data_IF_319458384680
#
_entry.id   IF_319458384680
#
_cell.length_a   1.000
_cell.length_b   1.000
_cell.length_c   1.000
_cell.angle_alpha   90.00
_cell.angle_beta   90.00
_cell.angle_gamma   90.00
#
_symmetry.space_group_name_H-M   'P 1'
#
loop_
_entity.id
_entity.type
_entity.pdbx_description
1 polymer ?
#
# COMPACT_ATOMS: atom_id res chain seq x y z
N UNK A 1 -1.16 -4.92 28.42
CA UNK A 1 -0.41 -5.71 27.44
C UNK A 1 -0.95 -7.23 27.03
N UNK A 2 -0.41 -8.05 26.79
CA UNK A 2 -0.35 -9.96 26.99
C UNK A 2 0.63 -10.45 28.37
N UNK A 3 1.08 -9.48 29.01
CA UNK A 3 1.94 -9.71 30.21
C UNK A 3 1.59 -8.78 31.32
N UNK A 4 0.57 -8.41 31.31
CA UNK A 4 -0.24 -7.27 32.46
C UNK A 4 0.25 -6.05 32.79
N UNK A 5 1.03 -5.30 31.84
CA UNK A 5 1.75 -4.35 31.89
C UNK A 5 0.80 -3.43 31.10
N UNK A 6 0.79 -2.06 31.81
CA UNK A 6 0.08 -1.09 31.24
C UNK A 6 0.25 -0.49 30.40
N UNK A 7 0.29 -0.32 29.14
CA UNK A 7 0.25 0.57 27.78
C UNK A 7 0.02 2.05 28.07
N UNK A 8 0.84 2.54 27.45
CA UNK A 8 0.74 3.86 26.72
C UNK A 8 -0.83 4.65 25.80
N UNK A 9 -1.42 5.20 26.20
CA UNK A 9 -2.27 5.14 25.00
C UNK A 9 -3.20 6.14 24.87
N UNK A 10 -3.16 6.97 24.09
CA UNK A 10 -3.83 8.33 23.20
C UNK A 10 -4.93 8.37 22.63
N UNK A 11 -6.04 9.23 23.12
CA UNK A 11 -7.27 9.38 22.56
C UNK A 11 -7.05 11.03 21.47
N UNK A 12 -7.05 10.52 20.38
CA UNK A 12 -6.92 11.19 19.10
C UNK A 12 -8.09 11.57 18.60
N UNK A 13 -8.65 12.92 18.24
CA UNK A 13 -9.73 12.88 17.59
C UNK A 13 -9.71 12.58 15.75
N UNK A 14 -11.25 11.93 15.93
CA UNK A 14 -11.39 11.74 14.31
C UNK A 14 -11.86 12.80 13.46
N UNK A 15 -11.54 12.82 12.22
CA UNK A 15 -11.40 13.95 10.79
C UNK A 15 -13.38 14.06 11.32
N UNK A 16 -13.22 15.47 10.84
CA UNK A 16 -14.90 15.66 10.41
C UNK A 16 -15.26 14.38 9.35
N UNK A 17 -14.46 14.44 8.31
CA UNK A 17 -14.39 14.49 7.00
C UNK A 17 -15.01 12.69 7.56
N UNK A 18 -14.09 12.09 8.02
CA UNK A 18 -14.56 10.35 8.63
C UNK A 18 -15.96 10.49 9.55
N UNK A 19 -16.05 11.39 10.50
CA UNK A 19 -17.54 11.36 11.02
C UNK A 19 -18.76 11.48 10.16
N UNK A 20 -18.10 12.33 8.85
CA UNK A 20 -19.50 12.72 7.88
C UNK A 20 -19.58 11.53 6.68
N UNK A 21 -19.06 10.49 7.13
CA UNK A 21 -18.85 9.41 6.01
C UNK A 21 -20.41 8.75 5.91
N UNK A 22 -21.51 8.71 4.66
CA UNK A 22 -22.41 8.53 4.59
C UNK A 22 -22.92 6.97 4.95
N UNK A 23 -23.40 6.77 5.84
CA UNK A 23 -24.16 5.89 6.68
C UNK A 23 -22.77 5.27 7.65
N UNK A 24 -22.39 5.81 7.91
CA UNK A 24 -21.79 6.14 9.47
C UNK A 24 -23.19 6.11 10.39
N UNK A 25 -23.01 4.98 11.41
CA UNK A 25 -24.11 5.16 12.78
C UNK A 25 -23.70 5.52 13.72
N UNK A 26 -21.83 5.56 14.25
CA UNK A 26 -21.43 5.91 15.50
C UNK A 26 -21.45 7.45 15.92
N UNK A 27 -21.34 7.37 16.86
CA UNK A 27 -21.02 8.80 17.98
C UNK A 27 -19.89 9.16 18.01
N UNK A 28 -18.79 8.14 17.77
CA UNK A 28 -17.40 8.22 18.42
C UNK A 28 -16.75 9.61 17.68
N UNK A 29 -16.47 10.26 18.29
CA UNK A 29 -15.61 11.26 18.15
C UNK A 29 -14.01 11.23 18.21
N UNK A 30 -13.42 10.34 18.76
CA UNK A 30 -11.87 10.38 19.28
C UNK A 30 -11.75 8.69 19.23
N UNK A 31 -10.54 8.45 18.39
CA UNK A 31 -9.90 6.70 18.33
C UNK A 31 -8.84 6.33 19.46
N UNK A 32 -8.65 5.86 19.47
CA UNK A 32 -7.49 5.18 21.07
C UNK A 32 -6.47 4.52 19.89
N UNK A 33 -5.49 5.52 20.54
CA UNK A 33 -3.60 5.02 19.69
C UNK A 33 -2.89 4.37 20.63
N UNK A 34 -2.43 3.35 20.31
CA UNK A 34 -1.22 2.57 21.34
C UNK A 34 -0.18 1.48 20.35
N UNK A 35 0.59 1.40 20.55
CA UNK A 35 2.05 1.08 19.84
C UNK A 35 1.22 -0.90 20.76
N UNK A 36 1.49 -1.44 19.34
CA UNK A 36 0.91 -2.97 20.16
C UNK A 36 2.25 -3.90 18.90
N UNK A 37 2.67 -4.96 20.02
CA UNK A 37 3.43 -6.06 19.27
C UNK A 37 3.06 -7.19 18.92
N UNK A 38 3.13 -7.92 18.09
CA UNK A 38 3.19 -9.01 17.20
C UNK A 38 4.30 -10.14 17.32
N UNK A 39 3.96 -11.36 17.20
CA UNK A 39 4.85 -12.22 17.01
C UNK A 39 4.20 -12.57 15.57
N UNK A 40 5.45 -13.25 14.82
CA UNK A 40 5.20 -13.34 13.76
C UNK A 40 4.23 -14.86 13.54
N UNK A 41 3.18 -14.67 12.71
CA UNK A 41 2.24 -15.79 12.18
C UNK A 41 1.59 -16.33 13.22
N UNK A 42 0.91 -15.43 14.31
CA UNK A 42 0.42 -15.32 15.56
C UNK A 42 -0.16 -13.95 15.86
N UNK A 43 -0.70 -13.91 17.28
CA UNK A 43 -1.46 -13.25 18.16
C UNK A 43 -1.16 -13.01 19.53
N UNK A 44 -1.17 -11.43 19.37
CA UNK A 44 -1.51 -10.92 21.29
C UNK A 44 -2.71 -10.45 21.07
N UNK A 45 -2.83 -10.61 22.89
CA UNK A 45 -4.28 -10.44 22.96
C UNK A 45 -4.25 -8.91 24.03
N UNK A 46 -4.87 -7.45 23.65
CA UNK A 46 -5.03 -6.62 24.40
C UNK A 46 -6.23 -6.26 25.36
N UNK A 47 -6.02 -6.01 26.70
CA UNK A 47 -7.39 -5.80 27.32
C UNK A 47 -7.66 -4.56 27.84
N UNK A 48 -8.70 -4.01 26.97
CA UNK A 48 -8.77 -2.38 27.68
C UNK A 48 -9.96 -2.56 28.53
N UNK A 49 -9.89 -1.37 29.92
CA UNK A 49 -10.24 -1.44 30.73
C UNK A 49 -10.69 0.15 30.85
N UNK A 50 -11.79 0.88 31.22
CA UNK A 50 -12.27 2.50 31.48
C UNK A 50 -12.40 2.69 33.17
N UNK A 51 -10.98 3.20 33.08
CA UNK A 51 -10.64 3.64 34.21
C UNK A 51 -12.13 4.79 35.24
N UNK A 52 -11.71 4.74 35.93
CA UNK A 52 -12.83 5.93 37.18
C UNK A 52 -12.58 7.23 37.22
N UNK A 53 -13.42 8.04 37.11
CA UNK A 53 -12.96 9.45 36.18
C UNK A 53 -12.66 10.33 37.15
N UNK A 54 -12.74 9.70 38.64
CA UNK A 54 -11.76 10.62 39.87
C UNK A 54 -9.84 10.04 38.98
N UNK A 55 -9.36 9.36 38.41
CA UNK A 55 -8.05 9.21 37.74
C UNK A 55 -7.71 9.61 36.28
N UNK A 56 -8.66 10.62 36.19
CA UNK A 56 -8.47 11.23 34.49
C UNK A 56 -7.51 12.86 34.76
N UNK A 57 -6.62 12.95 36.00
CA UNK A 57 -6.23 14.15 35.76
C UNK A 57 -4.27 14.25 35.23
N UNK A 58 -4.39 13.47 34.08
CA UNK A 58 -3.59 13.24 32.84
C UNK A 58 -4.43 14.13 31.75
N UNK A 59 -3.92 15.75 31.86
CA UNK A 59 -3.93 16.45 30.39
C UNK A 59 -3.38 15.66 29.18
N UNK A 60 -4.85 15.86 28.56
CA UNK A 60 -4.67 15.32 27.11
C UNK A 60 -3.22 15.84 26.54
N UNK A 61 -1.86 15.21 26.32
CA UNK A 61 -1.08 15.87 25.57
C UNK A 61 -1.18 16.41 23.99
N UNK A 62 -2.15 16.06 23.92
CA UNK A 62 -2.56 16.50 22.25
C UNK A 62 -2.83 17.90 22.08
N UNK A 63 -2.08 18.20 21.73
CA UNK A 63 -2.18 20.01 20.85
C UNK A 63 -3.26 19.75 19.41
N UNK A 64 -3.51 21.00 19.31
CA UNK A 64 -4.46 20.92 18.16
C UNK A 64 -4.72 22.11 17.86
N UNK A 65 -3.80 22.45 16.39
CA UNK A 65 -4.01 23.95 15.98
C UNK A 65 -4.71 24.12 14.70
N UNK A 66 -5.09 24.97 14.01
CA UNK A 66 -5.73 25.37 12.57
C UNK A 66 -5.28 26.08 11.80
N UNK A 67 -5.11 26.18 10.60
CA UNK A 67 -4.58 27.70 9.98
C UNK A 67 -3.80 27.85 10.24
N UNK A 68 -2.36 27.38 10.61
CA UNK A 68 -0.90 27.68 11.18
C UNK A 68 0.18 26.16 10.22
N UNK A 69 1.32 27.06 10.43
CA UNK A 69 2.18 26.21 9.99
C UNK A 69 2.33 24.92 10.71
N UNK A 70 2.60 23.58 10.00
CA UNK A 70 2.26 22.59 10.80
C UNK A 70 4.12 21.93 9.95
N UNK A 71 4.72 21.47 11.12
CA UNK A 71 5.47 20.22 11.00
C UNK A 71 4.98 18.71 11.62
N UNK A 72 4.90 18.19 10.78
CA UNK A 72 4.62 16.82 11.59
C UNK A 72 6.66 16.28 12.12
N UNK A 73 6.92 15.72 12.89
CA UNK A 73 8.28 15.19 12.99
C UNK A 73 8.52 14.53 13.95
N UNK A 74 9.44 12.99 14.06
CA UNK A 74 9.73 11.66 14.50
C UNK A 74 11.34 11.91 14.52
N UNK A 75 12.01 10.64 14.87
CA UNK A 75 13.10 10.31 14.81
C UNK A 75 13.67 10.30 13.50
N UNK A 76 12.89 9.84 12.31
CA UNK A 76 13.60 9.75 10.86
C UNK A 76 12.85 10.61 9.89
N UNK A 77 11.67 11.09 10.29
CA UNK A 77 11.28 11.98 9.46
C UNK A 77 10.44 13.38 9.93
N UNK A 78 10.66 14.19 8.89
CA UNK A 78 9.93 15.55 9.24
C UNK A 78 9.39 15.91 7.85
N UNK A 79 7.99 16.32 8.12
CA UNK A 79 7.05 17.00 6.89
C UNK A 79 6.60 17.95 7.54
N UNK A 80 6.83 19.37 6.50
CA UNK A 80 6.62 20.81 6.32
C UNK A 80 5.44 21.00 5.86
N UNK A 81 4.66 22.09 6.34
CA UNK A 81 3.48 22.38 5.63
C UNK A 81 3.25 24.06 6.00
N UNK A 82 2.51 24.50 5.13
CA UNK A 82 2.25 25.73 5.10
C UNK A 82 1.09 26.23 5.84
N UNK A 83 0.56 27.33 6.29
CA UNK A 83 -0.64 27.56 6.72
C UNK A 83 -1.62 27.53 6.23
N UNK A 84 -1.29 27.72 4.86
CA UNK A 84 -2.58 26.98 3.84
C UNK A 84 -2.66 25.44 3.41
N UNK A 85 -2.13 24.81 4.23
CA UNK A 85 -1.83 23.16 4.23
C UNK A 85 -1.20 22.76 3.41
N UNK A 86 -0.65 23.88 2.73
CA UNK A 86 0.75 22.73 1.42
C UNK A 86 1.39 22.03 1.79
N UNK A 87 1.73 20.79 1.22
CA UNK A 87 2.95 20.17 1.59
C UNK A 87 3.83 20.93 1.17
N UNK A 88 5.16 21.25 1.50
CA UNK A 88 6.48 21.92 1.31
C UNK A 88 7.90 20.63 0.81
N UNK A 89 8.00 19.88 2.50
CA UNK A 89 9.27 19.06 1.61
C UNK A 89 8.31 17.91 2.71
N UNK A 90 9.02 16.79 2.68
CA UNK A 90 9.37 15.83 3.42
C UNK A 90 11.11 15.15 3.11
N UNK A 91 11.49 15.19 4.51
CA UNK A 91 13.05 15.14 4.64
C UNK A 91 13.24 13.85 5.84
N UNK A 92 13.79 13.43 4.90
CA UNK A 92 14.45 11.86 5.87
C UNK A 92 15.86 12.50 6.85
N UNK A 93 15.54 12.35 8.37
CA UNK A 93 16.49 12.97 8.70
C UNK A 93 18.15 11.68 8.55
N UNK A 94 17.36 10.61 8.74
CA UNK A 94 18.40 9.69 9.05
C UNK A 94 19.36 9.76 8.05
N UNK A 95 19.40 9.98 6.40
CA UNK A 95 19.91 10.32 5.28
C UNK A 95 20.75 11.65 5.08
N UNK A 96 19.68 12.43 5.49
CA UNK A 96 20.10 13.89 5.44
C UNK A 96 19.82 14.69 4.37
N UNK A 97 18.62 13.67 3.62
CA UNK A 97 18.05 13.89 2.27
C UNK A 97 16.49 14.51 2.36
N UNK A 98 15.97 14.85 1.20
CA UNK A 98 14.32 15.53 1.14
C UNK A 98 13.65 15.86 -0.39
N UNK A 99 13.03 15.46 -0.04
CA UNK A 99 12.28 15.90 -1.86
C UNK A 99 11.41 17.01 -1.30
N UNK A 100 11.32 18.13 -1.95
CA UNK A 100 10.48 19.48 -2.71
C UNK A 100 9.27 18.99 -3.05
N UNK A 101 8.06 19.38 -2.59
CA UNK A 101 6.81 19.52 -3.51
C UNK A 101 6.77 20.79 -3.13
N UNK A 102 6.25 21.08 -5.49
CA UNK A 102 5.98 22.08 -6.26
C UNK A 102 4.43 22.10 -6.02
N UNK A 103 3.65 21.28 -5.69
CA UNK A 103 2.45 20.12 -5.45
C UNK A 103 1.93 19.60 -5.02
N UNK A 104 1.13 19.38 -4.01
CA UNK A 104 0.31 18.04 -3.57
C UNK A 104 -1.15 18.47 -3.42
N UNK A 105 -1.68 17.38 -3.83
CA UNK A 105 -3.48 17.43 -3.84
C UNK A 105 -4.34 16.83 -5.02
N UNK A 106 -5.82 17.34 -4.28
CA UNK A 106 -6.36 16.49 -5.51
C UNK A 106 -7.06 17.38 -6.39
N UNK A 107 -6.93 16.59 -7.96
CA UNK A 107 -7.13 17.30 -9.40
C UNK A 107 -8.09 16.56 -9.75
N UNK A 108 -8.63 16.73 -11.00
CA UNK A 108 -9.63 16.20 -11.54
C UNK A 108 -9.76 16.37 -12.96
N UNK A 109 -9.77 15.17 -13.77
CA UNK A 109 -10.04 15.07 -15.24
C UNK A 109 -11.86 14.92 -15.77
N UNK A 110 -11.26 15.92 -16.56
CA UNK A 110 -13.10 15.76 -17.30
C UNK A 110 -13.28 14.70 -17.89
N UNK A 111 -14.02 13.95 -17.42
CA UNK A 111 -14.46 12.94 -18.51
C UNK A 111 -15.02 13.44 -20.00
N UNK A 112 -14.46 12.59 -21.06
CA UNK A 112 -15.08 13.07 -22.23
C UNK A 112 -16.67 12.80 -22.50
N UNK A 113 -17.38 13.28 -22.69
CA UNK A 113 -18.90 13.04 -22.90
C UNK A 113 -18.98 12.59 -24.46
N UNK A 114 -18.30 11.56 -24.47
CA UNK A 114 -18.77 10.84 -26.13
C UNK A 114 -19.95 10.39 -26.44
N UNK A 115 -20.21 9.43 -27.97
CA UNK A 115 -21.57 9.35 -27.67
C UNK A 115 -21.26 8.07 -28.77
N UNK A 116 -20.82 7.79 -29.01
CA UNK A 116 -20.14 6.00 -29.23
C UNK A 116 -20.58 5.87 -30.79
N UNK A 117 -20.84 7.19 -31.53
CA UNK A 117 -21.51 6.81 -32.99
C UNK A 117 -20.30 6.29 -33.35
N UNK A 118 -19.17 7.40 -33.55
CA UNK A 118 -17.73 6.95 -33.99
C UNK A 118 -17.02 6.74 -33.24
N UNK A 119 -15.72 6.17 -33.49
CA UNK A 119 -14.37 5.84 -32.68
C UNK A 119 -13.66 7.70 -32.35
N UNK A 120 -13.99 8.80 -33.00
CA UNK A 120 -13.71 10.09 -32.69
C UNK A 120 -15.17 10.22 -30.86
N UNK A 121 -16.07 9.75 -30.68
CA UNK A 121 -17.06 10.03 -30.55
C UNK A 121 -16.73 8.87 -29.20
N UNK A 122 -15.90 7.92 -28.82
CA UNK A 122 -15.91 7.16 -27.64
C UNK A 122 -15.88 8.23 -26.18
N UNK A 123 -16.50 7.84 -25.45
CA UNK A 123 -16.74 8.64 -24.17
C UNK A 123 -15.69 7.88 -23.39
N UNK A 124 -15.40 8.38 -22.32
CA UNK A 124 -14.83 7.41 -21.05
C UNK A 124 -16.00 6.55 -20.57
N UNK A 125 -15.91 5.74 -19.72
CA UNK A 125 -16.42 5.06 -19.07
C UNK A 125 -15.85 3.88 -18.04
N UNK A 126 -16.21 2.87 -17.95
CA UNK A 126 -16.05 1.60 -16.72
C UNK A 126 -14.76 1.60 -17.29
N UNK A 127 -14.28 1.28 -18.39
CA UNK A 127 -12.85 0.81 -19.15
C UNK A 127 -11.75 1.64 -19.67
N UNK A 128 -12.48 2.61 -20.30
CA UNK A 128 -12.09 3.79 -20.72
C UNK A 128 -11.94 4.97 -20.44
N UNK A 129 -10.47 5.19 -20.17
CA UNK A 129 -10.35 6.82 -19.36
C UNK A 129 -9.66 7.64 -20.95
N UNK A 130 -10.48 8.30 -21.04
CA UNK A 130 -10.51 9.47 -22.15
C UNK A 130 -10.61 10.73 -21.52
N UNK A 131 -9.45 12.07 -20.87
CA UNK A 131 -9.72 12.95 -20.61
C UNK A 131 -10.36 13.92 -21.29
N UNK A 132 -10.91 14.90 -21.54
CA UNK A 132 -11.69 15.72 -22.40
C UNK A 132 -10.40 16.99 -22.72
N UNK A 133 -9.58 16.98 -22.01
CA UNK A 133 -8.43 17.59 -22.20
C UNK A 133 -6.79 17.12 -21.15
N UNK A 134 -5.87 17.39 -21.57
CA UNK A 134 -4.84 16.57 -21.03
C UNK A 134 -4.92 17.70 -19.74
N UNK A 135 -5.06 18.61 -19.49
CA UNK A 135 -5.01 19.64 -17.95
C UNK A 135 -5.90 18.84 -17.30
N UNK A 136 -5.36 18.24 -15.74
CA UNK A 136 -6.16 18.12 -15.01
C UNK A 136 -6.41 19.92 -13.85
N UNK A 137 -7.65 19.80 -13.17
CA UNK A 137 -8.06 20.93 -12.76
C UNK A 137 -8.35 20.46 -11.18
N UNK A 138 -7.23 21.47 -10.32
CA UNK A 138 -7.90 21.29 -9.14
C UNK A 138 -8.96 20.77 -8.62
N UNK A 139 -8.93 20.08 -7.42
CA UNK A 139 -10.72 19.91 -6.52
C UNK A 139 -10.73 20.95 -5.90
N UNK A 140 -9.92 22.14 -5.60
CA UNK A 140 -9.88 23.32 -4.65
C UNK A 140 -9.45 23.97 -5.20
N UNK A 141 -8.89 25.18 -5.32
CA UNK A 141 -7.82 26.55 -5.07
C UNK A 141 -7.94 26.73 -3.70
N UNK A 142 -8.50 26.38 -2.82
CA UNK A 142 -8.36 27.06 -1.46
C UNK A 142 -8.45 25.45 -0.15
N UNK A 143 -8.08 25.12 0.73
CA UNK A 143 -7.74 24.56 1.58
C UNK A 143 -7.38 25.09 3.27
N UNK A 144 -8.36 24.47 3.88
CA UNK A 144 -7.95 24.24 5.27
C UNK A 144 -6.71 23.66 5.95
N UNK A 145 -5.99 23.40 7.40
CA UNK A 145 -5.01 22.36 7.84
C UNK A 145 -5.67 22.64 9.01
N UNK A 146 -5.64 21.47 9.72
CA UNK A 146 -5.27 21.14 11.15
C UNK A 146 -4.87 20.18 11.36
N UNK A 147 -3.60 20.71 12.30
CA UNK A 147 -2.34 19.78 12.34
C UNK A 147 -2.88 19.44 14.06
N UNK A 148 -2.80 17.89 14.59
CA UNK A 148 -2.99 17.10 15.61
C UNK A 148 -1.56 17.09 15.77
N UNK A 149 -1.09 17.08 17.17
CA UNK A 149 0.27 16.67 17.93
C UNK A 149 -0.07 15.80 18.63
N UNK A 150 -0.42 14.68 18.39
CA UNK A 150 0.47 13.53 20.43
C UNK A 150 1.11 12.94 20.14
N UNK A 151 1.59 12.04 21.19
CA UNK A 151 2.96 11.38 21.40
C UNK A 151 2.85 10.86 20.49
N UNK A 152 1.80 10.01 20.30
CA UNK A 152 1.69 8.14 19.73
C UNK A 152 2.67 8.63 18.11
N UNK A 153 1.33 9.84 17.70
CA UNK A 153 1.21 10.23 16.44
C UNK A 153 1.09 11.43 16.32
N UNK A 154 1.42 12.08 15.14
CA UNK A 154 1.21 13.74 14.61
C UNK A 154 0.55 13.63 13.07
N UNK A 155 -0.49 14.09 13.16
CA UNK A 155 -1.19 14.13 11.97
C UNK A 155 -1.68 15.54 11.06
N UNK A 156 -1.83 15.57 10.52
CA UNK A 156 -1.97 17.13 9.75
C UNK A 156 -3.73 16.64 8.32
N UNK A 157 -4.63 17.36 9.23
CA UNK A 157 -5.71 17.02 8.07
C UNK A 157 -6.09 18.24 7.78
N UNK A 158 -5.98 17.94 6.23
CA UNK A 158 -6.14 19.19 4.85
C UNK A 158 -7.47 19.24 4.52
N UNK A 159 -8.35 20.08 4.49
CA UNK A 159 -9.68 19.48 3.97
C UNK A 159 -9.48 20.91 2.66
N UNK A 160 -9.57 20.06 1.54
CA UNK A 160 -9.89 20.94 0.10
C UNK A 160 -11.26 21.76 -0.28
N UNK A 161 -12.16 20.79 0.28
CA UNK A 161 -13.73 21.06 0.22
C UNK A 161 -14.38 20.04 1.10
N UNK A 162 -15.71 19.80 0.92
CA UNK A 162 -17.09 19.39 1.54
C UNK A 162 -16.99 17.55 1.18
N UNK A 163 -16.48 17.19 0.00
CA UNK A 163 -16.26 15.74 -0.48
C UNK A 163 -14.80 15.37 -0.86
N UNK A 164 -13.84 16.40 -0.76
CA UNK A 164 -12.41 16.04 -0.24
C UNK A 164 -11.24 16.18 0.61
N UNK A 165 -10.95 15.65 1.52
CA UNK A 165 -9.99 15.55 2.08
C UNK A 165 -8.64 14.23 2.38
N UNK A 166 -7.74 14.76 3.05
CA UNK A 166 -6.85 13.89 3.37
C UNK A 166 -6.09 14.04 4.96
N UNK A 167 -5.85 13.17 5.05
CA UNK A 167 -4.97 13.28 6.45
C UNK A 167 -3.30 12.28 6.35
N UNK A 168 -2.77 13.34 6.68
CA UNK A 168 -1.53 12.88 6.25
C UNK A 168 -0.66 13.11 7.92
N UNK A 169 -0.54 11.67 8.25
CA UNK A 169 0.31 10.97 10.03
C UNK A 169 1.78 10.70 9.44
N UNK A 170 2.26 10.84 10.65
CA UNK A 170 3.76 10.57 10.98
C UNK A 170 3.47 9.76 12.39
N UNK A 171 3.91 8.58 12.18
CA UNK A 171 3.83 7.73 13.71
C UNK A 171 5.07 7.86 14.34
N UNK A 172 5.20 7.81 15.51
CA UNK A 172 6.32 7.67 16.19
C UNK A 172 7.31 6.52 15.98
N UNK A 173 8.74 6.84 15.79
CA UNK A 173 9.59 5.61 15.42
C UNK A 173 8.67 5.21 13.72
N UNK A 174 8.11 5.45 13.15
CA UNK A 174 7.40 5.33 11.93
C UNK A 174 8.38 5.87 10.44
N UNK A 175 9.52 4.90 9.86
CA UNK A 175 10.58 5.58 8.82
C UNK A 175 9.65 5.99 7.29
N UNK A 176 8.24 6.28 7.68
CA UNK A 176 7.20 6.67 6.26
C UNK A 176 6.01 7.58 6.47
N UNK A 177 5.41 7.92 5.71
CA UNK A 177 4.64 9.04 5.65
C UNK A 177 3.15 8.41 5.32
N UNK A 178 2.26 8.29 6.30
CA UNK A 178 0.63 7.92 5.59
C UNK A 178 -0.44 8.85 5.16
N UNK A 179 -0.50 8.55 4.10
CA UNK A 179 -1.47 9.80 3.12
C UNK A 179 -2.99 8.98 3.53
N UNK A 180 -3.80 8.82 4.07
CA UNK A 180 -5.43 8.33 4.07
C UNK A 180 -6.27 9.79 3.43
N UNK A 181 -7.07 9.26 2.05
CA UNK A 181 -7.68 10.10 1.54
C UNK A 181 -9.00 10.10 1.54
N UNK A 182 -9.96 10.79 1.71
CA UNK A 182 -11.53 10.75 1.79
C UNK A 182 -12.17 11.61 0.36
N UNK A 183 -12.68 10.63 -0.58
CA UNK A 183 -13.13 11.61 -1.84
C UNK A 183 -14.61 11.24 -1.85
N UNK A 184 -14.99 11.91 -2.25
CA UNK A 184 -16.89 11.72 -2.08
C UNK A 184 -17.99 12.42 -1.47
N UNK A 185 -18.66 12.48 -1.48
CA UNK A 185 -19.52 12.10 -3.43
C UNK A 185 -18.87 13.41 -3.97
N UNK A 186 -18.78 12.46 -4.94
CA UNK A 186 -18.40 13.31 -6.45
C UNK A 186 -19.06 13.97 -7.04
N UNK A 187 -19.53 15.41 -7.00
CA UNK A 187 -20.81 16.29 -7.46
C UNK A 187 -20.75 15.81 -8.70
N UNK A 188 -22.03 15.52 -9.44
CA UNK A 188 -22.77 15.68 -11.14
C UNK A 188 -23.67 16.57 -11.25
N UNK A 189 -24.35 17.47 -10.89
CA UNK A 189 -25.15 18.37 -10.46
C UNK A 189 -25.33 19.36 -12.12
N UNK A 190 -23.33 19.23 -12.41
CA UNK A 190 -22.63 19.90 -13.63
C UNK A 190 -23.03 19.19 -14.78
N UNK A 191 -23.66 18.13 -14.72
CA UNK A 191 -23.25 17.02 -15.81
C UNK A 191 -22.22 16.82 -16.09
N UNK A 192 -21.41 17.12 -15.54
CA UNK A 192 -20.01 16.46 -16.11
C UNK A 192 -19.72 15.53 -15.39
N UNK A 193 -19.24 14.48 -15.99
CA UNK A 193 -17.96 13.14 -15.00
C UNK A 193 -16.67 13.63 -14.85
N UNK A 194 -16.19 13.01 -14.02
CA UNK A 194 -14.60 13.69 -12.98
C UNK A 194 -13.88 12.40 -12.67
N UNK A 195 -12.66 12.54 -12.78
CA UNK A 195 -12.06 11.28 -12.47
C UNK A 195 -10.76 12.15 -12.14
N UNK A 196 -11.27 11.62 -10.39
CA UNK A 196 -10.21 12.31 -9.41
C UNK A 196 -8.94 11.52 -9.23
N UNK A 197 -7.99 12.94 -9.10
CA UNK A 197 -6.52 12.08 -8.74
C UNK A 197 -5.92 12.70 -7.39
N UNK A 198 -4.83 12.14 -7.05
CA UNK A 198 -3.86 12.82 -6.09
C UNK A 198 -2.87 12.80 -6.58
N UNK A 199 -2.36 13.74 -6.76
CA UNK A 199 -0.86 14.38 -7.48
C UNK A 199 0.25 14.57 -6.66
N UNK A 200 1.39 13.89 -6.75
CA UNK A 200 2.44 14.47 -6.02
C UNK A 200 3.55 15.16 -7.00
N UNK A 201 3.58 16.25 -7.33
CA UNK A 201 4.33 17.39 -7.87
C UNK A 201 5.86 17.30 -6.85
N UNK A 202 7.30 17.07 -7.40
CA UNK A 202 8.07 16.82 -6.78
C UNK A 202 9.25 17.81 -7.62
N UNK A 203 10.55 18.24 -7.11
CA UNK A 203 11.62 18.80 -7.21
C UNK A 203 12.81 17.62 -8.08
N UNK A 204 12.32 16.42 -7.95
CA UNK A 204 12.75 15.06 -8.70
C UNK A 204 12.86 15.47 -10.21
N UNK A 205 14.09 15.28 -10.77
CA UNK A 205 14.58 15.25 -12.32
C UNK A 205 14.34 13.80 -12.61
N UNK A 206 13.07 13.20 -12.59
CA UNK A 206 12.83 11.77 -13.18
C UNK A 206 12.81 11.56 -14.70
N UNK A 207 13.76 12.40 -15.85
CA UNK A 207 13.85 12.26 -17.26
C UNK A 207 12.83 11.58 -18.06
N UNK A 208 11.87 11.95 -17.85
CA UNK A 208 9.86 10.93 -18.25
C UNK A 208 10.29 9.61 -17.78
N UNK A 209 11.26 9.08 -17.09
CA UNK A 209 10.89 7.53 -16.73
C UNK A 209 10.29 7.53 -15.06
N UNK A 210 9.48 6.90 -14.77
CA UNK A 210 8.84 6.22 -13.31
C UNK A 210 8.56 4.52 -13.30
N UNK A 211 8.55 4.13 -12.32
CA UNK A 211 9.05 2.75 -12.57
C UNK A 211 7.41 2.04 -11.91
N UNK A 212 7.04 1.24 -12.05
CA UNK A 212 5.53 0.65 -11.39
C UNK A 212 5.72 -0.91 -11.34
N UNK A 213 4.90 -1.52 -10.27
CA UNK A 213 4.75 -2.79 -10.58
C UNK A 213 3.74 -3.68 -11.34
N UNK A 214 4.64 -4.78 -11.17
CA UNK A 214 3.73 -5.85 -12.25
C UNK A 214 2.64 -7.06 -11.13
N UNK A 215 1.44 -6.72 -11.01
CA UNK A 215 0.95 -7.62 -10.20
C UNK A 215 1.74 -8.02 -8.45
N UNK A 216 2.25 -6.42 -7.75
CA UNK A 216 2.53 -6.93 -6.46
C UNK A 216 3.95 -6.98 -6.85
N UNK A 217 4.68 -8.00 -7.49
CA UNK A 217 5.62 -8.39 -7.66
C UNK A 217 7.47 -7.65 -8.80
N UNK A 218 7.59 -7.77 -9.72
CA UNK A 218 7.73 -7.23 -10.61
C UNK A 218 8.25 -5.85 -10.89
N UNK A 219 9.05 -4.96 -10.71
CA UNK A 219 9.08 -3.56 -11.66
C UNK A 219 9.34 -3.36 -12.84
N UNK A 220 8.88 -3.00 -13.44
CA UNK A 220 8.80 -2.23 -14.56
C UNK A 220 9.29 -0.89 -14.85
N UNK A 221 10.71 -0.60 -15.36
CA UNK A 221 10.77 0.94 -15.89
C UNK A 221 9.47 1.07 -17.10
N UNK A 222 9.37 2.18 -17.10
CA UNK A 222 8.23 2.98 -17.59
C UNK A 222 8.68 4.39 -18.15
N UNK A 223 8.76 4.76 -19.27
CA UNK A 223 8.96 5.44 -20.12
C UNK A 223 7.25 6.50 -20.92
N UNK A 224 7.47 8.05 -20.07
CA UNK A 224 6.27 9.08 -21.17
C UNK A 224 6.46 8.63 -22.71
N UNK A 225 5.45 8.25 -23.02
CA UNK A 225 5.00 8.99 -24.69
C UNK A 225 6.44 7.89 -25.21
N UNK A 226 6.20 6.76 -24.80
CA UNK A 226 7.30 5.63 -25.06
C UNK A 226 7.00 3.91 -25.30
N UNK A 227 7.16 3.15 -26.53
CA UNK A 227 6.54 1.62 -26.62
C UNK A 227 8.39 1.21 -26.76
N UNK A 228 8.54 0.05 -26.48
CA UNK A 228 9.95 -0.78 -26.53
C UNK A 228 9.66 -1.32 -27.65
N UNK A 229 8.33 -1.93 -28.51
CA UNK A 229 8.32 -2.90 -29.23
C UNK A 229 7.34 -2.14 -30.42
N UNK A 230 7.27 -1.25 -31.20
CA UNK A 230 6.83 -0.54 -31.70
C UNK A 230 6.83 1.17 -32.01
N UNK A 231 6.80 1.93 -33.52
CA UNK A 231 7.47 3.02 -33.32
C UNK A 231 6.00 3.97 -32.46
N UNK A 232 5.79 4.68 -31.62
CA UNK A 232 4.06 4.91 -30.77
C UNK A 232 4.44 6.76 -30.90
N UNK A 233 3.37 6.57 -31.94
CA UNK A 233 3.08 8.63 -32.04
C UNK A 233 2.12 8.18 -30.57
N UNK A 234 2.59 9.51 -29.49
CA UNK A 234 1.46 9.96 -28.30
C UNK A 234 0.12 10.66 -28.92
N UNK A 235 -0.98 10.15 -28.78
CA UNK A 235 -2.44 11.22 -29.33
C UNK A 235 -3.22 11.28 -27.83
N UNK A 236 -3.11 10.23 -27.62
CA UNK A 236 -3.80 10.45 -25.88
C UNK A 236 -2.22 10.74 -24.88
N UNK A 237 -2.03 11.85 -24.57
CA UNK A 237 -0.74 12.07 -23.85
C UNK A 237 -1.11 11.70 -22.13
N UNK A 238 -1.99 11.57 -21.67
CA UNK A 238 -2.52 11.54 -20.47
C UNK A 238 -2.27 9.70 -20.17
N UNK A 239 -3.87 9.55 -20.97
CA UNK A 239 -4.42 8.11 -20.70
C UNK A 239 -3.17 7.35 -21.07
N UNK A 240 -2.97 7.36 -22.36
CA UNK A 240 -2.12 6.31 -23.04
C UNK A 240 -0.28 5.74 -21.91
N UNK A 241 -0.15 6.64 -20.85
CA UNK A 241 0.75 6.59 -19.89
C UNK A 241 0.46 6.18 -18.88
N UNK A 242 -1.16 5.74 -18.75
CA UNK A 242 -1.77 5.03 -17.46
C UNK A 242 -1.28 3.85 -17.68
N UNK A 243 -0.62 3.30 -16.27
CA UNK A 243 -0.37 1.89 -16.13
C UNK A 243 -1.28 1.17 -14.63
N UNK A 244 -1.51 0.11 -14.37
CA UNK A 244 -1.83 -0.23 -13.12
C UNK A 244 -1.06 -0.43 -12.27
N UNK A 245 -1.02 -0.08 -10.79
CA UNK A 245 -0.66 0.09 -9.61
C UNK A 245 -1.20 -0.87 -8.54
N UNK A 246 -0.30 -2.20 -8.62
CA UNK A 246 -1.33 -2.81 -7.79
C UNK A 246 -0.67 -2.77 -6.57
N UNK A 247 0.42 -2.44 -6.45
CA UNK A 247 1.29 -1.86 -5.31
C UNK A 247 2.20 -0.72 -5.12
N UNK A 248 2.83 -0.38 -5.89
CA UNK A 248 3.87 0.80 -6.12
C UNK A 248 3.94 1.32 -7.00
N UNK A 249 4.68 2.73 -7.28
CA UNK A 249 4.59 3.75 -8.34
C UNK A 249 5.89 4.69 -7.23
N UNK A 250 7.07 4.91 -8.14
CA UNK A 250 8.04 5.88 -7.95
C UNK A 250 9.01 6.45 -9.08
N UNK A 251 9.34 7.48 -8.92
CA UNK A 251 10.26 8.34 -9.70
C UNK A 251 11.43 8.53 -8.86
N UNK A 252 12.71 8.71 -9.64
CA UNK A 252 13.98 8.56 -8.72
C UNK A 252 14.38 9.61 -10.15
N UNK A 253 16.07 10.17 -9.14
CA UNK A 253 17.07 11.08 -9.70
C UNK A 253 18.38 10.17 -9.58
N UNK A 254 19.70 11.05 -9.29
CA UNK A 254 20.72 10.51 -9.43
C UNK A 254 20.67 10.19 -7.30
N UNK A 255 19.85 11.06 -6.90
CA UNK A 255 20.36 11.35 -4.90
C UNK A 255 19.04 11.03 -4.69
N UNK A 256 18.01 10.97 -5.73
CA UNK A 256 16.36 10.81 -4.09
C UNK A 256 16.09 9.63 -5.44
N UNK A 257 14.87 9.07 -4.96
CA UNK A 257 13.38 8.15 -4.69
C UNK A 257 12.55 8.58 -4.08
N UNK A 258 11.41 9.21 -4.65
CA UNK A 258 9.67 9.36 -4.23
C UNK A 258 9.33 7.95 -4.27
N UNK A 259 8.94 7.24 -3.93
CA UNK A 259 7.67 6.17 -3.95
C UNK A 259 6.67 6.21 -3.10
N UNK A 260 5.36 5.87 -3.65
CA UNK A 260 4.12 5.35 -3.29
C UNK A 260 3.53 4.33 -3.00
N UNK A 261 3.15 3.84 -2.10
CA UNK A 261 2.57 2.90 -2.59
C UNK A 261 1.17 2.36 -1.83
N UNK A 262 0.27 1.89 -2.50
CA UNK A 262 -1.30 1.90 -2.64
C UNK A 262 -1.54 0.80 -2.04
N UNK A 263 -2.86 1.38 -1.06
CA UNK A 263 -3.22 0.46 -0.39
C UNK A 263 -4.39 -0.47 -1.06
N UNK A 264 -4.83 -0.47 -2.67
CA UNK A 264 -5.39 -0.88 -3.69
C UNK A 264 -4.90 -0.60 -4.99
N UNK A 265 -4.91 -1.93 -6.11
CA UNK A 265 -4.99 -1.14 -7.20
C UNK A 265 -5.89 0.18 -7.56
N UNK A 266 -4.67 0.84 -8.40
CA UNK A 266 -4.91 2.22 -9.04
C UNK A 266 -4.68 2.30 -10.23
N UNK A 267 -4.78 3.32 -11.07
CA UNK A 267 -3.87 3.96 -12.31
C UNK A 267 -3.22 4.91 -11.85
N UNK A 268 -2.48 4.91 -12.34
CA UNK A 268 -1.08 6.05 -11.84
C UNK A 268 0.02 6.26 -13.33
N UNK A 269 0.54 7.13 -13.48
CA UNK A 269 1.58 7.71 -13.99
C UNK A 269 2.31 8.43 -13.65
N UNK A 270 3.41 9.15 -14.46
CA UNK A 270 4.36 10.35 -14.50
C UNK A 270 3.82 11.10 -15.41
N UNK A 271 2.94 12.06 -15.35
CA UNK A 271 2.75 13.00 -16.79
C UNK A 271 3.60 14.32 -16.75
N UNK A 272 4.20 14.47 -15.97
CA UNK A 272 5.49 14.96 -16.22
C UNK A 272 6.55 15.03 -15.49
N UNK A 273 7.53 15.85 -15.35
CA UNK A 273 8.92 14.85 -14.64
C UNK A 273 9.11 15.53 -13.16
N UNK A 274 9.17 14.89 -12.15
CA UNK A 274 9.12 15.02 -11.06
C UNK A 274 7.66 14.82 -10.24
N UNK A 275 6.97 14.32 -11.27
CA UNK A 275 5.20 14.01 -11.10
C UNK A 275 4.88 12.68 -10.88
N UNK A 276 4.23 12.20 -9.84
CA UNK A 276 3.31 10.75 -9.87
C UNK A 276 2.15 11.35 -9.60
N UNK A 277 1.32 10.92 -10.64
CA UNK A 277 -0.33 10.67 -9.83
C UNK A 277 -1.27 9.51 -9.93
N UNK A 278 -2.10 9.03 -9.10
CA UNK A 278 -2.88 7.79 -9.04
C UNK A 278 -4.18 8.17 -9.39
N UNK A 279 -5.20 8.18 -9.93
CA UNK A 279 -6.43 7.80 -10.00
C UNK A 279 -7.41 7.43 -8.98
N UNK A 280 -7.68 7.43 -7.94
CA UNK A 280 -7.96 7.32 -6.58
C UNK A 280 -9.63 7.20 -6.58
N UNK A 281 -10.07 7.29 -7.59
CA UNK A 281 -11.85 7.82 -7.65
C UNK A 281 -12.71 8.37 -8.81
N UNK A 282 -13.98 7.89 -9.59
CA UNK A 282 -14.22 7.96 -10.86
C UNK A 282 -15.79 8.13 -10.86
N UNK A 283 -16.32 8.85 -11.59
CA UNK A 283 -18.35 8.91 -11.24
C UNK A 283 -18.06 9.42 -12.70
N UNK A 284 -18.73 8.62 -13.42
CA UNK A 284 -19.02 8.90 -14.95
C UNK A 284 -20.51 8.74 -15.42
N UNK A 285 -20.85 9.64 -16.46
CA UNK A 285 -22.47 9.80 -16.60
C UNK A 285 -22.92 9.21 -17.98
N UNK A 286 -21.82 8.57 -18.68
CA UNK A 286 -21.72 7.61 -20.09
C UNK A 286 -21.29 6.47 -20.14
N UNK A 287 -21.73 5.56 -20.61
CA UNK A 287 -21.42 3.64 -20.99
C UNK A 287 -20.14 4.32 -22.01
N UNK A 288 -19.48 3.61 -22.12
CA UNK A 288 -17.97 3.73 -22.67
C UNK A 288 -18.32 2.79 -23.91
N UNK A 289 -19.16 1.94 -24.33
CA UNK A 289 -19.57 0.96 -25.36
C UNK A 289 -19.54 -0.56 -25.21
N UNK A 290 -18.16 -0.73 -23.98
CA UNK A 290 -17.90 -2.32 -24.16
C UNK A 290 -18.52 -3.35 -23.80
N UNK A 291 -19.92 -3.02 -23.51
CA UNK A 291 -20.97 -4.48 -23.12
C UNK A 291 -21.22 -4.10 -21.90
N UNK A 292 -20.85 -3.52 -20.83
CA UNK A 292 -21.61 -3.33 -19.57
C UNK A 292 -23.03 -2.73 -19.48
N UNK A 293 -23.26 -1.45 -20.65
CA UNK A 293 -24.67 -1.00 -20.73
C UNK A 293 -24.75 -0.23 -19.59
N UNK A 294 -23.77 0.47 -18.47
CA UNK A 294 -23.94 1.36 -17.62
C UNK A 294 -23.02 2.24 -17.34
N UNK A 295 -22.78 3.54 -17.09
CA UNK A 295 -21.97 4.86 -16.95
C UNK A 295 -21.21 4.03 -15.28
N UNK A 296 -20.73 4.42 -14.98
CA UNK A 296 -19.78 4.29 -13.97
C UNK A 296 -20.14 5.41 -13.02
N UNK A 297 -21.39 5.09 -12.19
CA UNK A 297 -22.19 5.92 -11.53
C UNK A 297 -22.43 5.34 -10.55
N UNK A 298 -21.51 4.58 -9.58
CA UNK A 298 -21.49 4.36 -8.24
C UNK A 298 -22.27 5.54 -7.57
N UNK A 299 -23.40 4.58 -6.18
CA UNK A 299 -24.17 5.42 -5.72
C UNK A 299 -24.22 4.50 -4.30
N UNK A 300 -24.51 5.29 -2.86
CA UNK A 300 -24.74 4.28 -1.70
C UNK A 300 -25.06 5.78 -0.90
N UNK A 301 -26.36 4.69 -0.03
CA UNK A 301 -26.87 5.53 0.74
C UNK A 301 -27.91 7.20 0.29
N UNK A 302 -28.24 7.00 -0.73
CA UNK A 302 -28.80 7.76 -1.23
C UNK A 302 -27.73 9.02 -1.78
N UNK A 303 -26.39 9.00 -2.25
CA UNK A 303 -25.60 10.25 -2.49
C UNK A 303 -24.68 9.33 -3.44
N UNK A 304 -23.54 10.16 -4.54
CA UNK A 304 -22.79 8.96 -4.83
C UNK A 304 -21.61 8.62 -3.73
N UNK A 305 -21.12 7.49 -4.49
CA UNK A 305 -20.04 6.53 -3.29
C UNK A 305 -19.27 7.72 -2.55
N UNK A 306 -18.74 7.31 -1.75
CA UNK A 306 -17.85 7.95 -0.85
C UNK A 306 -17.02 6.65 -0.83
N UNK A 307 -15.29 7.25 -0.96
CA UNK A 307 -14.22 6.02 -0.84
C UNK A 307 -13.46 6.67 0.58
N UNK A 308 -12.81 6.11 1.03
CA UNK A 308 -11.47 6.25 1.86
C UNK A 308 -10.28 5.52 1.44
N UNK A 309 -8.81 5.62 0.86
CA UNK A 309 -8.20 4.65 0.78
C UNK A 309 -7.05 5.22 1.74
N UNK A 310 -5.75 4.87 1.55
CA UNK A 310 -3.87 5.03 2.12
C UNK A 310 -2.96 4.92 1.19
N UNK A 311 -2.22 5.89 0.94
CA UNK A 311 -0.95 6.04 0.49
C UNK A 311 0.19 5.74 1.38
N UNK A 312 0.99 5.28 1.74
CA UNK A 312 2.20 5.21 2.02
C UNK A 312 2.94 5.64 1.51
N UNK A 313 4.51 6.82 1.55
CA UNK A 313 5.21 7.58 1.08
C UNK A 313 6.83 7.55 1.79
N UNK A 314 7.61 6.90 0.87
CA UNK A 314 9.21 6.90 0.82
C UNK A 314 9.85 8.07 0.27
N UNK A 315 10.74 8.54 0.95
CA UNK A 315 11.92 9.22 0.74
C UNK A 315 13.36 8.34 0.64
N UNK A 316 13.63 7.43 0.11
CA UNK A 316 15.49 7.01 0.40
C UNK A 316 16.24 7.33 -1.00
N UNK A 317 17.52 7.23 -0.58
CA UNK A 317 18.37 7.15 -2.35
C UNK A 317 18.25 6.29 -2.99
N UNK A 318 18.20 6.02 -3.78
CA UNK A 318 17.78 5.43 -5.41
C UNK A 318 18.47 3.51 -4.43
N UNK A 319 19.89 3.41 -4.28
CA UNK A 319 20.25 2.23 -3.85
C UNK A 319 19.84 1.25 -2.25
N UNK A 320 19.15 2.61 -1.52
CA UNK A 320 18.56 1.53 -0.40
C UNK A 320 17.33 1.47 0.02
N UNK A 321 16.25 2.14 -1.75
CA UNK A 321 15.45 2.19 -1.51
C UNK A 321 14.17 0.56 -1.06
N UNK A 322 14.60 -0.18 -1.93
CA UNK A 322 14.60 -1.07 -2.27
C UNK A 322 13.51 -2.24 -1.14
N UNK A 323 14.73 -1.99 0.06
CA UNK A 323 14.59 -2.54 1.26
C UNK A 323 13.20 -1.94 2.01
N UNK A 324 13.01 -0.44 1.81
CA UNK A 324 11.95 0.50 2.74
C UNK A 324 10.77 -0.16 1.86
N UNK A 325 10.36 -0.17 0.30
CA UNK A 325 8.80 -0.28 -0.13
C UNK A 325 8.96 -1.57 -0.49
N UNK A 326 9.49 -2.33 -0.35
CA UNK A 326 9.62 -4.16 -0.42
C UNK A 326 8.68 -4.38 0.99
N UNK A 327 9.61 -3.84 2.49
CA UNK A 327 9.07 -4.59 3.54
C UNK A 327 7.52 -3.63 3.50
N UNK A 328 7.70 -2.69 3.60
CA UNK A 328 6.54 -1.81 3.74
C UNK A 328 5.03 -2.66 3.30
N UNK A 329 5.19 -2.60 1.45
CA UNK A 329 4.29 -3.31 0.40
C UNK A 329 3.70 -4.03 1.36
N UNK A 330 4.50 -5.61 2.07
CA UNK A 330 4.14 -6.65 3.01
C UNK A 330 3.25 -6.16 4.21
N UNK A 331 3.81 -5.35 4.63
CA UNK A 331 3.07 -5.02 5.83
C UNK A 331 2.01 -3.96 5.53
N UNK A 332 1.84 -3.51 4.78
CA UNK A 332 0.56 -2.83 4.13
C UNK A 332 -0.40 -3.43 3.69
N UNK A 333 -0.22 -4.67 2.83
CA UNK A 333 -1.02 -5.82 2.38
C UNK A 333 -1.35 -7.03 3.66
N UNK A 334 -0.51 -7.28 4.33
CA UNK A 334 -0.35 -7.99 5.47
C UNK A 334 -0.91 -7.41 7.15
N UNK A 335 -1.44 -6.61 7.17
CA UNK A 335 -1.20 -5.49 8.16
C UNK A 335 -2.48 -6.67 9.54
N UNK A 336 -2.13 -6.37 10.15
CA UNK A 336 -2.71 -6.99 11.24
C UNK A 336 -3.97 -6.99 11.16
N UNK A 337 -4.67 -8.16 11.66
CA UNK A 337 -6.36 -8.24 11.81
C UNK A 337 -6.84 -8.06 13.27
N UNK A 338 -7.30 -6.87 13.33
CA UNK A 338 -7.89 -6.72 14.77
C UNK A 338 -9.60 -7.37 15.25
N UNK A 339 -9.59 -8.04 16.04
CA UNK A 339 -10.71 -9.01 16.53
C UNK A 339 -11.01 -8.64 17.78
N UNK A 340 -11.89 -8.16 18.00
CA UNK A 340 -12.99 -7.67 19.12
C UNK A 340 -13.58 -8.30 20.15
N UNK A 341 -13.50 -8.75 21.24
CA UNK A 341 -14.37 -9.38 21.74
C UNK A 341 -14.68 -8.52 23.71
N UNK A 342 -16.09 -8.52 23.66
CA UNK A 342 -16.58 -8.09 24.99
C UNK A 342 -16.65 -8.83 26.41
N UNK A 343 -15.77 -8.63 26.83
CA UNK A 343 -15.14 -10.09 28.28
C UNK A 343 -15.54 -9.63 29.57
N UNK A 344 -16.96 -9.88 30.35
CA UNK A 344 -17.33 -9.94 31.50
C UNK A 344 -16.47 -9.89 32.86
N UNK A 345 -15.29 -10.52 32.46
CA UNK A 345 -14.21 -11.20 33.40
C UNK A 345 -12.93 -9.79 33.44
N UNK A 346 -12.52 -9.79 35.00
CA UNK A 346 -11.31 -8.79 35.08
C UNK A 346 -9.73 -9.70 33.86
N UNK A 347 -9.24 -8.79 33.77
CA UNK A 347 -7.80 -8.89 33.34
C UNK A 347 -7.45 -9.71 33.66
N UNK A 348 -6.87 -10.21 34.89
CA UNK A 348 -6.87 -11.58 35.77
C UNK A 348 -7.43 -12.76 35.48
N UNK A 349 -8.62 -12.85 35.87
CA UNK A 349 -9.15 -13.92 35.03
C UNK A 349 -8.76 -14.50 33.79
N UNK A 350 -9.54 -13.62 32.77
CA UNK A 350 -8.90 -13.99 31.57
C UNK A 350 -7.71 -14.57 31.33
N UNK A 351 -6.71 -14.19 31.69
CA UNK A 351 -5.46 -14.35 31.71
C UNK A 351 -5.16 -15.46 32.27
N UNK A 352 -5.94 -16.01 33.11
CA UNK A 352 -5.35 -17.17 33.95
C UNK A 352 -6.13 -18.46 32.85
N UNK A 353 -7.79 -18.17 32.50
CA UNK A 353 -8.35 -18.95 31.68
C UNK A 353 -7.54 -19.30 30.09
N UNK A 354 -7.57 -18.22 30.06
CA UNK A 354 -6.80 -18.07 27.79
C UNK A 354 -5.32 -18.05 28.27
N UNK A 355 -4.84 -18.47 26.87
CA UNK A 355 -3.52 -18.15 26.02
C UNK A 355 -3.32 -16.84 25.28
N UNK A 356 -2.83 -15.80 26.16
CA UNK A 356 -3.05 -13.96 25.51
C UNK A 356 -1.52 -14.24 24.59
N UNK A 357 -0.95 -15.01 24.20
CA UNK A 357 0.00 -14.66 22.75
C UNK A 357 0.30 -16.31 22.56
N UNK A 358 0.31 -16.29 21.36
CA UNK A 358 1.09 -17.63 20.55
C UNK A 358 1.44 -17.08 19.16
N UNK A 359 2.55 -18.05 18.60
CA UNK A 359 3.41 -18.13 17.46
C UNK A 359 2.95 -19.35 17.13
N UNK A 360 2.90 -19.51 15.53
CA UNK A 360 3.37 -20.42 14.61
C UNK A 360 4.68 -20.40 14.35
N UNK A 361 5.47 -19.45 14.36
CA UNK A 361 7.07 -19.00 13.96
C UNK A 361 8.16 -19.55 15.41
N UNK A 362 9.00 -19.89 15.19
CA UNK A 362 9.94 -19.88 16.36
C UNK A 362 10.90 -19.07 16.27
N UNK A 363 10.89 -18.09 14.91
CA UNK A 363 11.69 -16.89 14.92
C UNK A 363 10.77 -15.95 13.52
N UNK A 364 11.27 -14.93 13.05
CA UNK A 364 11.06 -14.21 12.11
C UNK A 364 11.49 -14.43 10.83
N UNK A 365 11.17 -14.75 9.53
CA UNK A 365 12.21 -15.16 8.89
C UNK A 365 12.99 -13.82 8.53
N UNK A 366 14.03 -14.18 7.52
CA UNK A 366 14.83 -13.04 6.83
C UNK A 366 13.87 -12.39 6.16
N UNK A 367 14.46 -10.96 5.74
CA UNK A 367 13.50 -10.36 5.46
C UNK A 367 13.59 -9.89 3.63
N UNK A 368 14.27 -10.72 3.15
CA UNK A 368 14.05 -10.95 2.14
C UNK A 368 13.23 -12.47 1.62
N UNK A 369 12.50 -13.29 2.42
CA UNK A 369 11.58 -14.27 2.51
C UNK A 369 10.20 -13.47 2.84
N UNK A 370 9.35 -13.89 2.25
CA UNK A 370 7.83 -13.88 2.38
C UNK A 370 7.30 -15.20 2.46
N UNK A 371 6.27 -15.68 4.15
CA UNK A 371 5.25 -16.70 3.76
C UNK A 371 4.13 -16.17 2.92
N UNK A 372 3.96 -16.49 1.43
CA UNK A 372 3.03 -16.52 0.71
C UNK A 372 1.70 -17.16 0.84
N UNK A 373 2.05 -18.73 1.56
CA UNK A 373 0.99 -19.71 1.89
C UNK A 373 0.89 -20.22 2.70
N UNK A 374 0.59 -20.11 3.78
CA UNK A 374 0.30 -21.60 4.55
C UNK A 374 -1.51 -22.06 5.33
N UNK A 375 -1.50 -22.82 4.25
CA UNK A 375 -2.94 -23.51 4.08
C UNK A 375 -3.11 -24.97 4.60
N UNK A 376 -3.89 -25.51 5.30
CA UNK A 376 -4.17 -26.73 5.80
C UNK A 376 -5.10 -27.43 4.76
N UNK A 377 -4.38 -28.06 4.01
CA UNK A 377 -5.32 -29.13 3.10
C UNK A 377 -6.06 -30.06 3.39
N UNK A 378 -5.46 -31.14 4.65
CA UNK A 378 -6.26 -31.59 5.66
C UNK A 378 -5.57 -32.09 6.87
N UNK A 379 -6.06 -32.85 7.70
CA UNK A 379 -5.10 -33.31 8.90
C UNK A 379 -3.93 -33.51 8.98
N UNK A 380 -3.42 -32.87 9.60
CA UNK A 380 -1.37 -32.94 9.79
C UNK A 380 -0.77 -32.32 8.08
N UNK A 381 -1.22 -31.85 6.92
CA UNK A 381 -1.07 -31.76 5.75
C UNK A 381 -1.40 -30.32 5.53
N UNK A 382 -0.25 -29.65 4.90
CA UNK A 382 -0.19 -28.10 4.68
C UNK A 382 0.69 -28.09 3.69
N UNK A 383 -0.19 -27.11 3.18
CA UNK A 383 0.45 -26.23 1.60
C UNK A 383 1.07 -25.38 2.44
N UNK A 384 2.50 -25.12 1.44
CA UNK A 384 3.39 -23.59 2.24
C UNK A 384 3.72 -23.32 1.13
N UNK A 385 3.99 -21.65 0.49
CA UNK A 385 4.62 -21.38 -0.44
C UNK A 385 5.24 -20.31 0.34
N UNK A 386 6.53 -20.34 0.20
CA UNK A 386 7.63 -18.80 0.17
C UNK A 386 8.04 -18.27 -0.72
N UNK A 387 8.45 -17.10 -0.76
CA UNK A 387 8.88 -16.45 -2.04
C UNK A 387 9.98 -15.51 -1.58
N UNK A 388 10.96 -15.08 -2.51
CA UNK A 388 11.70 -14.33 -2.11
C UNK A 388 11.60 -12.98 -3.41
N UNK A 389 11.03 -11.99 -2.68
CA UNK A 389 9.93 -10.68 -3.30
C UNK A 389 11.64 -9.75 -3.71
N UNK A 390 12.38 -9.61 -3.33
CA UNK A 390 13.44 -8.86 -3.55
C UNK A 390 13.78 -9.14 -5.46
N UNK A 391 13.90 -8.25 -6.46
CA UNK A 391 14.55 -8.37 -7.76
C UNK A 391 16.21 -8.79 -7.40
N UNK A 392 16.66 -8.96 -8.82
CA UNK A 392 17.88 -9.10 -8.96
C UNK A 392 18.73 -7.62 -8.99
N UNK A 393 19.89 -7.20 -8.31
CA UNK A 393 20.47 -6.63 -8.22
C UNK A 393 19.54 -5.42 -7.69
N UNK A 394 18.20 -5.56 -6.74
CA UNK A 394 17.85 -4.41 -6.48
C UNK A 394 18.10 -3.44 -4.93
N UNK A 395 19.11 -4.36 -4.11
CA UNK A 395 19.60 -4.11 -2.99
C UNK A 395 20.94 -4.64 -2.63
N UNK A 396 21.38 -4.02 -2.15
CA UNK A 396 22.68 -4.70 -2.20
C UNK A 396 22.86 -6.22 -1.26
N UNK A 397 21.98 -6.28 0.04
CA UNK A 397 22.21 -7.46 1.21
C UNK A 397 20.68 -8.36 0.60
N UNK A 398 19.66 -7.72 0.41
CA UNK A 398 18.86 -8.77 0.56
C UNK A 398 18.23 -9.05 -1.47
N UNK A 399 18.79 -8.52 -2.20
CA UNK A 399 18.97 -9.20 -3.98
C UNK A 399 19.88 -10.38 -3.86
N UNK A 400 20.06 -11.19 -2.78
CA UNK A 400 21.21 -12.27 -3.05
C UNK A 400 20.23 -13.91 -2.40
N UNK A 401 20.83 -14.57 -3.06
CA UNK A 401 20.19 -15.56 -2.54
C UNK A 401 20.07 -16.26 -1.09
N UNK A 402 19.50 -16.73 -0.64
CA UNK A 402 18.90 -16.82 0.94
C UNK A 402 18.42 -18.34 1.23
N UNK A 403 19.19 -18.92 2.50
CA UNK A 403 18.81 -20.14 2.63
C UNK A 403 18.26 -20.00 4.24
N UNK A 404 17.16 -21.21 4.34
CA UNK A 404 16.35 -20.96 5.88
C UNK A 404 15.77 -22.75 5.56
N UNK A 405 15.39 -23.02 7.10
CA UNK A 405 15.12 -24.33 7.45
C UNK A 405 13.76 -24.19 7.58
N UNK A 406 12.79 -24.93 6.97
CA UNK A 406 11.32 -24.83 7.12
C UNK A 406 11.08 -25.57 8.55
N UNK A 407 11.63 -26.77 8.70
CA UNK A 407 11.66 -27.49 10.31
C UNK A 407 11.82 -26.60 11.32
N UNK A 408 12.86 -26.15 11.48
CA UNK A 408 13.20 -25.39 12.47
C UNK A 408 12.21 -23.95 12.79
N UNK A 409 11.66 -23.19 11.77
CA UNK A 409 10.55 -22.25 11.53
C UNK A 409 9.54 -22.90 11.87
N UNK A 410 8.78 -23.83 11.53
CA UNK A 410 7.85 -24.24 12.05
C UNK A 410 7.38 -25.36 12.93
N UNK A 411 9.09 -25.08 13.77
CA UNK A 411 9.33 -26.19 15.19
C UNK A 411 8.01 -26.25 16.03
N UNK A 412 7.21 -24.97 16.20
CA UNK A 412 6.50 -24.94 17.20
C UNK A 412 4.89 -25.70 16.99
N UNK A 413 4.62 -25.95 15.48
CA UNK A 413 3.44 -26.76 14.96
C UNK A 413 3.52 -27.97 14.87
N UNK A 414 4.83 -28.57 15.01
CA UNK A 414 5.08 -30.17 14.98
C UNK A 414 6.63 -30.49 14.09
N UNK A 415 6.89 -31.77 14.09
CA UNK A 415 7.73 -32.38 13.03
C UNK A 415 7.18 -32.71 11.57
N UNK A 416 8.32 -32.31 10.37
CA UNK A 416 7.76 -32.32 9.11
C UNK A 416 8.85 -33.38 8.86
N UNK A 417 7.30 -34.70 8.68
CA UNK A 417 7.77 -35.96 8.63
C UNK A 417 7.92 -36.50 7.10
N UNK A 418 6.97 -35.74 6.08
CA UNK A 418 6.83 -35.75 4.85
C UNK A 418 7.44 -34.56 3.62
N UNK A 419 7.77 -34.53 2.59
CA UNK A 419 8.11 -33.30 1.92
C UNK A 419 8.09 -33.00 0.66
N UNK A 420 6.96 -32.57 0.02
CA UNK A 420 7.42 -32.55 -1.39
C UNK A 420 6.96 -31.11 -2.13
N UNK A 421 8.01 -31.21 -3.16
CA UNK A 421 8.29 -29.74 -4.03
C UNK A 421 7.29 -29.99 -4.83
N UNK A 422 6.77 -28.86 -5.57
CA UNK A 422 5.27 -29.03 -6.07
C UNK A 422 5.46 -28.00 -7.20
N UNK A 423 5.10 -27.68 -8.52
CA UNK A 423 5.08 -26.78 -9.07
C UNK A 423 3.91 -25.73 -8.90
N UNK A 424 4.15 -24.56 -8.64
CA UNK A 424 3.22 -23.15 -8.55
C UNK A 424 1.55 -23.67 -8.64
N UNK A 425 0.66 -24.11 -9.53
CA UNK A 425 -0.56 -24.58 -9.23
C UNK A 425 -0.65 -25.70 -8.36
N UNK A 426 0.12 -26.14 -7.68
CA UNK A 426 0.34 -27.60 -6.59
C UNK A 426 -0.58 -28.55 -7.40
N UNK A 427 -0.30 -28.98 -8.46
CA UNK A 427 -0.63 -30.15 -9.15
C UNK A 427 -0.20 -31.24 -10.04
N UNK A 428 1.60 -30.81 -9.65
CA UNK A 428 2.20 -32.09 -10.14
C UNK A 428 3.33 -31.74 -9.22
N UNK A 429 4.09 -32.65 -8.77
CA UNK A 429 5.71 -33.17 -8.39
C UNK A 429 6.57 -32.03 -9.37
N UNK A 430 7.52 -31.27 -8.72
CA UNK A 430 8.21 -30.37 -9.61
C UNK A 430 9.14 -31.34 -10.18
N UNK A 431 9.67 -32.72 -10.04
CA UNK A 431 10.62 -33.72 -10.88
C UNK A 431 10.24 -34.34 -11.66
N UNK A 432 8.47 -34.42 -11.67
CA UNK A 432 7.47 -34.82 -12.91
C UNK A 432 7.89 -33.39 -14.09
N UNK A 433 8.20 -32.19 -13.85
CA UNK A 433 8.19 -31.23 -14.85
C UNK A 433 9.03 -31.55 -16.19
N UNK A 434 8.21 -31.49 -17.08
CA UNK A 434 8.84 -31.27 -18.78
C UNK A 434 8.58 -30.01 -19.14
N UNK A 435 9.74 -29.23 -19.88
CA UNK A 435 9.90 -27.84 -20.25
C UNK A 435 9.83 -28.05 -21.82
N UNK A 436 9.53 -27.23 -22.89
CA UNK A 436 9.67 -27.55 -24.02
C UNK A 436 10.78 -26.91 -24.02
N UNK A 437 11.46 -26.74 -25.38
CA UNK A 437 12.93 -26.19 -25.03
C UNK A 437 12.74 -25.09 -26.75
N UNK A 438 13.16 -23.96 -26.61
CA UNK A 438 13.21 -22.92 -27.62
C UNK A 438 14.52 -22.34 -27.67
N UNK A 439 14.49 -21.74 -29.15
CA UNK A 439 15.34 -20.66 -29.78
C UNK A 439 15.03 -19.63 -29.16
N UNK A 440 15.31 -18.15 -28.71
CA UNK A 440 15.10 -16.85 -29.01
C UNK A 440 15.57 -16.74 -30.21
N UNK A 441 14.96 -15.41 -30.99
CA UNK A 441 15.51 -14.80 -32.44
C UNK A 441 17.23 -14.55 -32.46
N UNK A 442 17.69 -13.59 -31.15
CA UNK A 442 19.09 -13.83 -30.43
C UNK A 442 20.01 -15.30 -30.57
N UNK A 443 19.55 -16.45 -30.42
CA UNK A 443 19.88 -17.85 -30.62
C UNK A 443 19.97 -17.96 -29.01
N UNK A 444 19.30 -17.29 -28.14
CA UNK A 444 19.38 -17.57 -26.81
C UNK A 444 18.36 -18.79 -26.09
N UNK A 445 19.25 -20.01 -25.10
CA UNK A 445 18.57 -20.90 -25.53
C UNK A 445 17.34 -20.58 -24.21
N UNK A 446 16.77 -20.95 -24.37
CA UNK A 446 15.09 -20.87 -23.17
C UNK A 446 15.73 -21.87 -21.82
N UNK A 447 17.43 -22.45 -22.19
CA UNK A 447 17.59 -23.12 -20.67
C UNK A 447 18.65 -21.59 -20.04
N UNK A 448 17.97 -20.86 -19.71
CA UNK A 448 18.90 -19.82 -19.19
C UNK A 448 18.66 -20.23 -17.69
N UNK A 449 20.31 -19.74 -17.56
CA UNK A 449 20.68 -20.14 -15.96
C UNK A 449 20.13 -20.32 -14.87
N UNK A 450 19.35 -21.67 -14.69
CA UNK A 450 18.66 -21.79 -13.07
C UNK A 450 19.13 -22.21 -12.83
N UNK A 451 20.41 -22.19 -11.45
CA UNK A 451 21.45 -23.30 -11.33
C UNK A 451 20.58 -24.11 -11.20
N UNK A 452 20.65 -25.52 -11.50
CA UNK A 452 19.89 -26.46 -10.97
C UNK A 452 18.53 -26.65 -10.12
N UNK A 453 17.24 -26.51 -10.99
CA UNK A 453 16.15 -26.13 -9.79
C UNK A 453 15.55 -28.10 -9.37
N UNK A 454 16.99 -28.21 -8.56
CA UNK A 454 16.70 -29.75 -8.46
C UNK A 454 16.04 -29.39 -7.35
N UNK A 455 14.67 -30.56 -7.19
CA UNK A 455 13.59 -30.30 -6.27
C UNK A 455 14.17 -30.73 -5.10
N UNK A 456 13.69 -29.73 -4.07
CA UNK A 456 14.09 -29.70 -2.33
C UNK A 456 13.88 -31.41 -2.48
N UNK A 457 14.85 -31.91 -1.83
CA UNK A 457 15.21 -33.39 -0.58
C UNK A 457 14.70 -33.35 0.52
N UNK A 458 14.72 -32.19 1.12
CA UNK A 458 14.11 -31.84 2.76
C UNK A 458 14.19 -30.68 3.12
N UNK A 459 14.02 -29.98 4.37
CA UNK A 459 13.51 -29.10 4.57
C UNK A 459 13.93 -27.53 4.71
N UNK A 460 15.34 -27.88 3.76
CA UNK A 460 16.34 -26.77 3.84
C UNK A 460 16.26 -26.05 2.50
N UNK A 461 15.56 -25.00 2.46
CA UNK A 461 15.18 -24.10 1.10
C UNK A 461 16.37 -22.95 1.03
N UNK A 462 16.81 -22.96 -0.51
CA UNK A 462 17.30 -22.31 -0.66
C UNK A 462 16.23 -21.23 -1.66
N UNK A 463 16.11 -20.25 -1.88
CA UNK A 463 15.93 -19.19 -2.63
C UNK A 463 16.78 -18.29 -3.66
N UNK A 464 16.17 -18.20 -4.97
CA UNK A 464 17.02 -16.87 -5.62
C UNK A 464 16.02 -15.63 -6.00
N UNK A 465 16.56 -14.89 -6.04
CA UNK A 465 15.65 -13.86 -6.31
C UNK A 465 14.26 -13.64 -7.09
N UNK A 466 13.09 -13.47 -6.90
CA UNK A 466 12.02 -13.47 -7.28
C UNK A 466 11.80 -14.60 -7.44
N UNK A 467 11.74 -15.60 -6.65
CA UNK A 467 11.59 -17.22 -6.91
C UNK A 467 10.48 -17.63 -5.96
N UNK A 468 9.70 -17.81 -6.28
CA UNK A 468 8.37 -18.30 -5.71
C UNK A 468 8.46 -20.68 -5.54
N UNK A 469 8.60 -21.07 -4.53
CA UNK A 469 8.39 -22.48 -4.57
C UNK A 469 7.28 -22.97 -3.88
N UNK A 470 7.02 -24.12 -4.13
CA UNK A 470 5.64 -24.78 -2.94
C UNK A 470 5.92 -25.89 -2.54
N UNK A 471 5.33 -26.24 -1.67
CA UNK A 471 5.39 -27.29 -0.89
C UNK A 471 4.26 -27.76 -0.50
N UNK A 472 4.69 -29.40 -0.44
CA UNK A 472 3.25 -30.06 0.82
C UNK A 472 3.84 -30.75 1.68
N UNK A 473 3.52 -30.45 2.90
CA UNK A 473 4.32 -30.94 4.05
C UNK A 473 3.25 -31.55 5.32
N UNK A 474 3.67 -32.74 5.64
CA UNK A 474 2.65 -33.34 6.70
C UNK A 474 3.75 -33.33 8.30
N UNK A 475 3.29 -32.84 9.05
CA UNK A 475 3.20 -32.33 10.11
C UNK A 475 3.14 -32.82 11.26
N UNK A 476 3.62 -34.11 12.19
CA UNK A 476 3.56 -34.70 13.09
C UNK A 476 3.32 -34.24 14.37
#
# INVERSE_FOLDING_TARGET
DPTGETLFTELVPISQAVQNIPGRTSLTQKQIIFEATLPALGFNTYYFEKKPDQEKNEKSSVKITHNEECTLKNQHLRVDFDDQGNLHQIVNLDKNTGVQFKSQGFYWYQAFAGNNSRPEFQPSGPYIFRPLTPNAQPVSTTRSITCIKAESVQTAIVTFNNWASQEISLYNGGEHVEVEWTVGPIPINDNIGKEIILRYDTDIQSQSKYYTDANGREVLERKRDYRPTWNYTAVETVSGNYYPINSRIWIKDQDQQFTVLTDRTQGGTSVVDGSVELMIHRRHLQDDGLGVGEPLNETAYGEGLVVRGKHILFIQPPAASALYHRVASQSLYMHPLATFATIPQTYDNYAAAYRQTWSALTDTLPLNVHLLTFEQLAPQIYRIRVEHYFELNEDETYSHPVTFDLQSLFKSIGQISEFTELTLAANLPLTDLKRLTWLSSEQESSHMFVPEQKAATNTTIRLIPMQIRTFNVLVQ
#
